data_IF_649597782937
#
_entry.id   IF_649597782937
#
_cell.length_a   1.000
_cell.length_b   1.000
_cell.length_c   1.000
_cell.angle_alpha   90.00
_cell.angle_beta   90.00
_cell.angle_gamma   90.00
#
_symmetry.space_group_name_H-M   'P 1'
#
loop_
_entity.id
_entity.type
_entity.pdbx_description
1 polymer ?
#
# COMPACT_ATOMS: atom_id res chain seq x y z
N UNK A 1 13.02 -6.13 -10.73
CA UNK A 1 11.58 -5.94 -10.99
C UNK A 1 11.03 -4.62 -9.75
N UNK A 2 10.25 -4.00 -10.49
CA UNK A 2 9.88 -2.87 -10.01
C UNK A 2 8.08 -3.00 -9.11
N UNK A 3 8.37 -3.39 -8.18
CA UNK A 3 7.22 -3.37 -6.98
C UNK A 3 6.01 -2.11 -7.66
N UNK A 4 4.94 -2.48 -7.97
CA UNK A 4 3.69 -1.22 -8.29
C UNK A 4 3.88 -0.38 -7.16
N UNK A 5 4.60 -0.50 -6.25
CA UNK A 5 4.35 1.42 -4.94
C UNK A 5 5.47 2.01 -5.64
N UNK A 6 7.01 1.39 -6.05
CA UNK A 6 8.40 2.17 -6.32
C UNK A 6 7.95 2.45 -7.48
N UNK A 7 6.68 2.11 -8.89
CA UNK A 7 6.31 3.14 -10.14
C UNK A 7 5.46 4.37 -9.29
N UNK A 8 4.56 4.56 -8.92
CA UNK A 8 3.98 5.35 -8.03
C UNK A 8 4.77 6.20 -7.02
N UNK A 9 5.53 5.83 -6.15
CA UNK A 9 6.58 6.97 -5.85
C UNK A 9 7.49 7.30 -6.45
N UNK A 10 7.92 7.03 -7.68
CA UNK A 10 8.67 7.83 -9.00
C UNK A 10 8.13 8.77 -8.90
N UNK A 11 6.94 9.06 -9.33
CA UNK A 11 6.80 10.46 -9.46
C UNK A 11 6.37 11.37 -8.85
N UNK A 12 6.64 11.12 -7.53
CA UNK A 12 6.62 12.17 -6.29
C UNK A 12 8.08 12.63 -6.13
N UNK A 13 8.69 13.78 -6.78
CA UNK A 13 9.91 13.89 -6.31
C UNK A 13 10.40 14.73 -5.14
N UNK A 14 9.36 15.36 -4.51
CA UNK A 14 9.05 16.11 -3.66
C UNK A 14 7.89 15.97 -2.42
N UNK A 15 8.90 15.90 -0.93
CA UNK A 15 7.77 15.67 0.34
C UNK A 15 7.57 17.56 0.18
N UNK A 16 5.86 17.65 0.15
CA UNK A 16 5.36 19.02 0.03
C UNK A 16 5.57 19.79 1.59
N UNK A 17 6.02 20.98 1.45
CA UNK A 17 6.02 21.36 2.68
C UNK A 17 4.84 21.73 3.74
N UNK A 18 4.42 21.79 4.81
CA UNK A 18 2.94 21.95 5.33
C UNK A 18 2.57 22.63 5.39
N UNK A 19 2.67 23.98 5.50
CA UNK A 19 2.45 25.62 4.83
C UNK A 19 2.03 25.37 3.51
N UNK A 20 2.12 24.56 2.60
CA UNK A 20 1.70 24.44 1.07
C UNK A 20 0.68 23.20 0.66
N UNK A 21 0.38 22.48 2.09
CA UNK A 21 -0.68 21.36 1.81
C UNK A 21 -1.82 21.92 1.94
N UNK A 22 -3.09 22.22 1.30
CA UNK A 22 -4.32 23.02 1.14
C UNK A 22 -5.18 22.05 1.63
N UNK A 23 -5.22 20.29 1.71
CA UNK A 23 -5.83 19.51 2.50
C UNK A 23 -4.70 18.63 3.51
N UNK A 24 -4.68 18.52 4.57
CA UNK A 24 -3.90 16.98 5.46
C UNK A 24 -4.32 15.79 4.65
N UNK A 25 -3.26 14.72 4.22
CA UNK A 25 -3.22 13.49 3.58
C UNK A 25 -3.90 12.52 4.63
N UNK A 26 -4.51 13.11 5.61
CA UNK A 26 -5.36 12.09 6.84
C UNK A 26 -5.52 10.57 6.32
N UNK A 27 -6.04 10.53 5.49
CA UNK A 27 -6.48 9.20 4.59
C UNK A 27 -5.37 8.07 4.38
N UNK A 28 -4.12 8.98 4.02
CA UNK A 28 -2.90 8.00 3.69
C UNK A 28 -2.00 7.62 4.98
N UNK A 29 -1.98 8.55 6.23
CA UNK A 29 -1.50 8.37 7.43
C UNK A 29 -2.38 7.50 7.58
N UNK A 30 -3.76 7.26 8.07
CA UNK A 30 -4.15 6.37 8.67
C UNK A 30 -3.57 4.67 7.66
N UNK A 31 -3.96 4.72 6.58
CA UNK A 31 -3.39 3.70 5.36
C UNK A 31 -1.91 3.31 6.18
N UNK A 32 -1.07 3.92 6.22
CA UNK A 32 0.24 3.91 6.56
C UNK A 32 0.52 3.47 8.07
N UNK A 33 -0.23 3.77 8.94
CA UNK A 33 -0.27 3.34 10.52
C UNK A 33 -0.74 1.65 10.13
N UNK A 34 -1.62 1.38 9.50
CA UNK A 34 -2.27 0.25 9.01
C UNK A 34 -1.62 -0.84 8.41
N UNK A 35 -0.87 -0.37 7.76
CA UNK A 35 0.24 -1.49 7.05
C UNK A 35 1.40 -1.55 8.04
N UNK A 36 1.61 -0.96 8.31
CA UNK A 36 2.53 -0.86 10.06
C UNK A 36 1.85 -2.10 10.98
N UNK A 37 1.02 -1.78 11.14
CA UNK A 37 0.00 -2.83 12.58
C UNK A 37 -0.46 -4.49 11.61
N UNK A 38 -0.23 -4.14 10.20
CA UNK A 38 -0.31 -5.42 9.41
C UNK A 38 0.94 -6.49 9.40
N UNK A 39 1.91 -5.40 9.16
CA UNK A 39 3.27 -5.72 9.19
C UNK A 39 3.50 -6.72 10.48
N UNK A 40 3.42 -5.78 11.53
CA UNK A 40 3.83 -6.51 12.59
C UNK A 40 3.02 -7.85 13.06
N UNK A 41 1.60 -7.65 12.97
CA UNK A 41 0.50 -8.63 13.11
C UNK A 41 1.43 -9.87 12.27
N UNK A 42 1.98 -9.84 11.04
CA UNK A 42 2.78 -10.75 10.48
C UNK A 42 3.95 -11.30 11.29
N UNK A 43 4.72 -10.95 12.28
CA UNK A 43 5.58 -10.87 13.10
C UNK A 43 5.77 -11.32 14.45
N UNK A 44 4.26 -11.56 14.90
CA UNK A 44 4.03 -11.64 16.35
C UNK A 44 4.71 -12.58 16.96
N UNK A 45 5.37 -13.83 16.58
CA UNK A 45 6.35 -15.09 16.72
C UNK A 45 8.26 -14.43 16.70
N UNK A 46 8.17 -13.02 16.25
CA UNK A 46 9.50 -13.16 16.01
C UNK A 46 9.91 -13.82 14.32
N UNK A 47 9.09 -14.42 13.80
CA UNK A 47 8.90 -15.32 12.69
C UNK A 47 8.11 -14.74 11.64
N UNK A 48 8.29 -14.78 10.26
CA UNK A 48 7.41 -14.13 9.32
C UNK A 48 6.18 -15.61 9.17
N UNK A 49 4.77 -15.04 9.46
CA UNK A 49 3.80 -15.69 9.43
C UNK A 49 3.05 -15.19 8.49
N UNK A 50 3.41 -16.22 7.25
CA UNK A 50 2.57 -15.52 5.70
C UNK A 50 1.10 -15.99 6.37
N UNK A 51 0.17 -15.34 6.26
CA UNK A 51 -1.56 -15.69 6.08
C UNK A 51 -1.83 -16.15 4.67
N UNK A 52 -2.12 -17.07 4.66
CA UNK A 52 -2.70 -17.84 3.62
C UNK A 52 -4.27 -17.28 3.12
N UNK A 53 -4.96 -17.51 4.04
CA UNK A 53 -5.94 -16.95 4.33
C UNK A 53 -6.60 -15.75 3.95
N UNK A 54 -7.43 -15.54 2.75
CA UNK A 54 -8.23 -13.81 2.36
C UNK A 54 -8.31 -12.75 3.70
N UNK A 55 -8.66 -13.48 4.74
CA UNK A 55 -9.09 -12.63 6.33
C UNK A 55 -7.72 -11.74 6.95
N UNK A 56 -6.34 -12.49 6.29
CA UNK A 56 -5.36 -11.58 6.94
C UNK A 56 -4.51 -11.54 5.64
N UNK A 57 -5.36 -10.57 4.49
CA UNK A 57 -4.87 -9.92 3.44
C UNK A 57 -4.81 -8.71 4.43
N UNK A 58 -3.69 -7.49 3.35
CA UNK A 58 -4.17 -6.07 3.73
C UNK A 58 -5.32 -5.48 2.56
N UNK A 59 -6.47 -5.75 2.87
CA UNK A 59 -7.42 -5.18 2.12
C UNK A 59 -8.41 -4.46 2.74
N UNK A 60 -9.17 -3.58 2.07
CA UNK A 60 -10.27 -2.69 2.32
C UNK A 60 -11.73 -3.82 2.81
N UNK A 61 -11.84 -4.64 2.96
CA UNK A 61 -12.48 -5.66 3.83
C UNK A 61 -12.28 -6.44 5.11
N UNK A 62 -10.91 -5.85 5.36
CA UNK A 62 -10.05 -6.59 6.39
C UNK A 62 -9.78 -5.61 7.48
N UNK A 63 -9.27 -4.31 6.28
CA UNK A 63 -8.81 -3.05 7.57
C UNK A 63 -9.75 -1.42 7.25
N UNK A 64 -10.28 -1.49 6.29
CA UNK A 64 -11.89 -0.62 6.55
C UNK A 64 -13.25 -0.97 7.27
N UNK A 65 -14.07 0.10 7.65
CA UNK A 65 -14.30 0.34 8.48
C UNK A 65 -16.00 -0.87 7.70
N UNK A 66 -17.04 -1.91 8.96
CA UNK A 66 -17.65 -2.88 8.06
C UNK A 66 -18.71 -3.05 9.26
N UNK A 67 -20.36 -3.08 8.98
CA UNK A 67 -21.23 -3.67 9.48
C UNK A 67 -21.26 -5.14 10.52
N UNK A 68 -21.19 -5.11 11.24
CA UNK A 68 -20.92 -7.03 11.73
C UNK A 68 -22.00 -7.26 12.70
N UNK A 69 -22.58 -8.21 12.24
CA UNK A 69 -23.70 -8.53 13.19
C UNK A 69 -23.08 -9.05 14.84
N UNK A 70 -23.23 -8.81 15.56
CA UNK A 70 -22.74 -9.38 17.34
C UNK A 70 -23.95 -9.45 17.49
N UNK A 71 -23.88 -10.83 18.74
CA UNK A 71 -25.03 -11.18 19.52
C UNK A 71 -24.82 -11.03 20.77
N UNK A 72 -25.91 -10.05 21.54
CA UNK A 72 -25.79 -9.60 22.24
C UNK A 72 -26.02 -10.49 23.38
N UNK A 73 -26.07 -10.21 24.72
CA UNK A 73 -26.14 -10.90 26.04
C UNK A 73 -27.43 -11.35 26.25
N UNK A 74 -28.31 -10.50 25.17
CA UNK A 74 -30.24 -10.83 25.57
C UNK A 74 -30.79 -12.08 23.97
N UNK A 75 -29.25 -12.98 23.41
CA UNK A 75 -29.71 -14.00 22.71
C UNK A 75 -29.82 -13.06 20.89
N UNK A 76 -29.99 -11.78 21.17
CA UNK A 76 -30.35 -11.28 19.90
C UNK A 76 -29.62 -10.42 18.87
N UNK A 77 -28.97 -10.93 18.16
CA UNK A 77 -27.93 -10.33 17.13
C UNK A 77 -28.82 -8.73 17.29
N UNK A 78 -27.41 -7.71 17.08
CA UNK A 78 -27.45 -6.64 16.47
C UNK A 78 -26.24 -6.11 15.50
N UNK A 79 -26.37 -5.23 14.61
CA UNK A 79 -25.59 -4.44 13.68
C UNK A 79 -24.46 -3.85 14.51
N UNK A 80 -23.75 -3.51 14.68
CA UNK A 80 -22.34 -3.03 15.18
C UNK A 80 -21.59 -2.70 13.70
N UNK A 81 -21.18 -1.07 13.91
CA UNK A 81 -20.61 -0.64 13.39
C UNK A 81 -18.68 -0.93 13.89
N UNK A 82 -17.86 -1.17 12.95
CA UNK A 82 -16.78 -1.83 13.27
C UNK A 82 -15.35 -0.92 12.47
N UNK A 83 -15.60 0.01 13.33
CA UNK A 83 -14.78 1.07 12.60
C UNK A 83 -13.42 0.70 12.89
N UNK A 84 -12.50 0.28 11.74
CA UNK A 84 -11.41 -0.26 12.07
C UNK A 84 -10.50 1.34 11.68
N UNK A 85 -10.74 1.66 10.24
CA UNK A 85 -10.07 3.49 9.42
C UNK A 85 -10.49 4.24 10.38
N UNK A 86 -11.86 4.49 10.17
CA UNK A 86 -12.64 5.53 10.83
C UNK A 86 -12.12 6.21 12.64
N UNK A 87 -11.57 4.96 12.94
CA UNK A 87 -11.76 5.23 14.32
C UNK A 87 -10.73 6.03 15.27
N UNK A 88 -9.40 6.48 13.81
CA UNK A 88 -8.28 7.12 13.60
C UNK A 88 -8.10 8.94 13.70
N UNK A 89 -9.42 8.83 12.54
CA UNK A 89 -9.41 9.94 12.12
C UNK A 89 -9.87 11.64 13.03
N UNK A 90 -10.39 11.10 14.04
CA UNK A 90 -10.67 12.32 15.64
C UNK A 90 -9.20 12.57 15.74
N UNK A 91 -8.50 11.29 16.29
CA UNK A 91 -6.89 11.54 16.62
C UNK A 91 -5.98 12.34 15.35
N UNK A 92 -5.92 11.81 14.32
CA UNK A 92 -5.49 12.33 13.48
C UNK A 92 -5.80 13.78 12.59
N UNK A 93 -7.23 14.35 13.01
CA UNK A 93 -7.54 15.58 12.62
C UNK A 93 -7.23 16.34 13.84
N UNK A 94 -6.99 16.02 15.29
CA UNK A 94 -6.64 16.35 16.53
C UNK A 94 -5.22 16.59 16.05
N UNK A 95 -4.35 17.02 15.29
CA UNK A 95 -2.93 17.22 15.08
C UNK A 95 -2.81 18.73 14.16
N UNK A 96 -1.90 19.03 15.25
CA UNK A 96 -1.47 20.39 14.68
C UNK A 96 -0.28 20.78 13.79
N UNK A 97 -0.42 21.37 13.29
CA UNK A 97 0.91 21.82 12.06
C UNK A 97 2.32 21.13 12.42
N UNK A 98 2.37 21.19 13.49
CA UNK A 98 3.97 21.07 13.92
C UNK A 98 4.16 19.54 14.19
N UNK A 99 2.92 18.51 14.37
CA UNK A 99 3.02 17.25 14.20
C UNK A 99 2.89 16.68 12.82
N UNK A 100 2.35 17.60 11.84
CA UNK A 100 2.88 17.72 10.13
C UNK A 100 4.14 17.66 9.81
N UNK A 101 4.62 18.83 10.60
CA UNK A 101 5.95 18.85 10.26
C UNK A 101 6.91 18.32 10.72
N UNK A 102 6.43 17.68 11.39
CA UNK A 102 7.45 16.43 12.05
C UNK A 102 7.42 15.40 11.56
N UNK A 103 6.64 15.17 10.80
CA UNK A 103 5.82 13.61 9.84
C UNK A 103 6.70 13.92 8.64
N UNK A 104 6.57 15.08 8.12
CA UNK A 104 7.05 15.33 6.59
C UNK A 104 8.60 15.40 6.90
N UNK A 105 9.05 15.85 7.55
CA UNK A 105 10.59 16.18 8.08
C UNK A 105 11.13 14.56 7.97
N UNK A 106 10.51 13.81 9.19
CA UNK A 106 11.06 12.24 9.07
C UNK A 106 11.02 12.13 7.74
N UNK A 107 9.80 11.89 6.73
CA UNK A 107 9.92 11.41 5.54
C UNK A 107 10.86 12.08 4.39
N UNK A 108 10.98 13.31 5.18
CA UNK A 108 12.23 13.47 3.51
C UNK A 108 13.57 13.36 3.87
N UNK A 109 14.01 13.47 5.92
CA UNK A 109 14.85 12.43 5.86
C UNK A 109 15.44 10.95 5.84
N UNK A 110 14.44 10.17 5.38
CA UNK A 110 14.14 8.74 5.05
C UNK A 110 14.65 8.73 3.15
N UNK A 111 13.93 9.32 2.43
CA UNK A 111 14.09 9.76 1.09
C UNK A 111 15.45 10.19 0.76
N UNK A 112 16.47 10.80 1.47
CA UNK A 112 17.86 11.66 1.44
C UNK A 112 18.52 10.55 1.61
N UNK A 113 18.41 10.08 2.75
CA UNK A 113 18.90 8.44 3.45
C UNK A 113 19.15 7.46 2.18
N UNK A 114 17.75 7.44 1.48
CA UNK A 114 17.57 6.38 0.42
C UNK A 114 18.26 6.47 -0.97
N UNK A 115 17.77 8.41 -1.65
CA UNK A 115 18.31 8.63 -2.70
C UNK A 115 19.79 8.44 -2.77
N UNK A 116 20.41 9.21 -1.61
CA UNK A 116 22.12 8.70 -1.34
C UNK A 116 22.69 7.45 -1.77
N UNK A 117 22.00 6.54 -1.20
CA UNK A 117 22.61 4.86 -1.14
C UNK A 117 22.17 4.87 -3.05
N UNK A 118 21.14 5.17 -3.81
CA UNK A 118 21.04 4.79 -5.13
C UNK A 118 22.22 5.41 -6.20
N UNK A 119 22.51 6.79 -5.30
CA UNK A 119 24.16 7.36 -5.97
C UNK A 119 25.13 6.37 -6.19
N UNK A 120 25.38 6.01 -4.83
CA UNK A 120 26.59 4.79 -5.22
C UNK A 120 26.49 3.32 -5.64
N UNK A 121 25.22 3.24 -5.69
CA UNK A 121 24.94 1.92 -6.32
C UNK A 121 24.83 2.02 -7.86
N UNK A 122 24.50 3.67 -8.81
CA UNK A 122 24.71 3.71 -10.00
C UNK A 122 26.11 3.82 -10.79
N UNK A 123 27.11 3.64 -9.84
CA UNK A 123 28.51 3.76 -9.98
C UNK A 123 28.84 2.70 -10.56
N UNK A 124 28.45 1.70 -10.44
CA UNK A 124 29.09 0.14 -11.22
C UNK A 124 28.89 -0.86 -11.69
N UNK A 125 27.42 -0.04 -12.77
CA UNK A 125 26.27 -0.94 -13.71
C UNK A 125 26.52 -0.32 -14.75
N UNK A 126 26.93 0.85 -15.32
CA UNK A 126 27.18 0.78 -16.80
C UNK A 126 27.84 -0.13 -17.74
N UNK A 127 27.42 -1.20 -17.87
CA UNK A 127 27.45 -1.84 -19.13
C UNK A 127 26.12 -2.42 -19.43
N UNK A 128 25.33 -1.48 -19.98
CA UNK A 128 24.51 -1.81 -20.74
C UNK A 128 24.65 -2.77 -22.20
N UNK A 129 24.23 -4.31 -21.79
CA UNK A 129 23.86 -5.24 -23.01
C UNK A 129 23.02 -5.45 -23.33
N UNK A 130 22.40 -4.24 -24.53
CA UNK A 130 21.41 -4.54 -25.33
C UNK A 130 21.56 -5.28 -26.71
N UNK A 131 21.08 -6.62 -26.50
CA UNK A 131 21.40 -7.53 -27.93
C UNK A 131 20.08 -8.27 -27.67
N UNK A 132 18.94 -7.97 -28.24
CA UNK A 132 17.35 -8.89 -28.48
C UNK A 132 17.07 -9.08 -29.81
N UNK A 133 17.99 -10.75 -29.94
CA UNK A 133 17.38 -11.85 -30.37
C UNK A 133 16.46 -12.49 -29.86
N UNK A 134 15.14 -12.53 -30.46
CA UNK A 134 14.24 -13.26 -30.17
C UNK A 134 13.71 -13.66 -31.82
N UNK A 135 14.07 -14.71 -32.58
CA UNK A 135 13.42 -15.33 -33.22
C UNK A 135 12.03 -15.30 -33.39
N UNK A 136 10.87 -15.04 -34.41
CA UNK A 136 9.66 -15.04 -34.48
C UNK A 136 9.47 -16.63 -35.15
N UNK A 137 8.79 -17.08 -33.72
CA UNK A 137 7.98 -18.96 -34.38
C UNK A 137 6.45 -18.06 -34.68
N UNK A 138 6.13 -18.52 -36.37
CA UNK A 138 4.66 -18.35 -37.41
C UNK A 138 3.91 -18.87 -36.77
N UNK A 139 2.74 -18.50 -35.85
CA UNK A 139 1.58 -19.05 -35.51
C UNK A 139 0.49 -19.55 -36.47
N UNK A 140 0.32 -20.58 -37.22
CA UNK A 140 -0.63 -21.10 -38.02
C UNK A 140 -1.67 -20.83 -37.46
N UNK A 141 -2.61 -19.57 -38.09
CA UNK A 141 -3.76 -19.32 -37.36
C UNK A 141 -5.02 -20.58 -37.96
N UNK A 142 -5.59 -21.50 -36.89
CA UNK A 142 -6.50 -22.32 -36.96
C UNK A 142 -7.61 -22.57 -36.12
N UNK A 143 -8.27 -20.77 -35.73
CA UNK A 143 -9.62 -21.13 -34.90
C UNK A 143 -11.05 -21.35 -35.47
N UNK A 144 -11.46 -22.31 -35.65
CA UNK A 144 -12.96 -22.72 -36.02
C UNK A 144 -13.63 -22.13 -35.14
N UNK A 145 -14.11 -21.44 -35.61
CA UNK A 145 -15.75 -20.50 -34.76
C UNK A 145 -16.63 -21.52 -34.82
N UNK A 146 -17.26 -21.78 -33.52
CA UNK A 146 -18.93 -22.60 -33.65
C UNK A 146 -19.59 -21.69 -33.20
N UNK A 147 -20.60 -21.06 -33.83
CA UNK A 147 -21.85 -20.48 -33.52
C UNK A 147 -22.64 -21.07 -33.03
N UNK A 148 -22.65 -20.74 -31.66
CA UNK A 148 -24.27 -21.51 -30.91
C UNK A 148 -25.77 -21.04 -31.89
N UNK A 149 -26.55 -21.24 -32.22
CA UNK A 149 -27.94 -20.26 -32.70
C UNK A 149 -28.84 -21.62 -32.46
N UNK A 150 -29.27 -21.88 -31.52
CA UNK A 150 -30.37 -22.25 -31.15
C UNK A 150 -31.39 -22.06 -29.65
#
# INVERSE_FOLDING_TARGET
MYTLAHAHFSDFEDVPVVAKLKIKPVGALILAVQAVEHAFKSWTTGVYVKNSSPKGYFSGDNYGDKVMKVTGKDGRAKHVNNRQATQYVPTIEAFEDRHWESILEAVREILDASNSKRKRSRSLSSRASSDFDMEEPEAEDNYVLVSDED
#
